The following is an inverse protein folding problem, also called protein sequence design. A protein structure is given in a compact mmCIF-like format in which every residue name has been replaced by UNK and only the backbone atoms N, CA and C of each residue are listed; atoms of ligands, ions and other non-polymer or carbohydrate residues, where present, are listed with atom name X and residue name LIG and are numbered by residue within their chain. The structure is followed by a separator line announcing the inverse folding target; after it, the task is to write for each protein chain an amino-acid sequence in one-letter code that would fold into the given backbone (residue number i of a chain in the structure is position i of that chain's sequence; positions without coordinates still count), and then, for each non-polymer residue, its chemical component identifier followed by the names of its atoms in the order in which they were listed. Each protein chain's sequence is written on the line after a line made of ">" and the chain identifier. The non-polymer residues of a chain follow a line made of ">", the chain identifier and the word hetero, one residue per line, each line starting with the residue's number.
data_IF_481492991943
#
_entry.id   IF_481492991943
#
_cell.length_a   1.000
_cell.length_b   1.000
_cell.length_c   1.000
_cell.angle_alpha   90.00
_cell.angle_beta   90.00
_cell.angle_gamma   90.00
#
_symmetry.space_group_name_H-M   'P 1'
#
loop_
_entity.id
_entity.type
_entity.pdbx_description
1 polymer ?
#
# COMPACT_ATOMS: atom_id res chain seq x y z
N UNK A 1 -11.33 6.84 -64.41
CA UNK A 1 -11.64 7.31 -62.90
C UNK A 1 -11.98 6.43 -61.24
N UNK A 2 -12.17 4.71 -61.46
CA UNK A 2 -12.42 4.14 -61.12
C UNK A 2 -11.32 3.77 -59.91
N UNK A 3 -10.04 3.68 -60.24
CA UNK A 3 -8.91 2.76 -59.25
C UNK A 3 -8.77 4.17 -58.55
N UNK A 4 -8.39 5.26 -58.85
CA UNK A 4 -8.18 6.56 -58.11
C UNK A 4 -9.15 6.16 -56.68
N UNK A 5 -10.60 6.30 -56.92
CA UNK A 5 -11.29 6.08 -55.95
C UNK A 5 -10.64 5.00 -55.16
N UNK A 6 -10.90 4.14 -55.66
CA UNK A 6 -10.07 2.50 -54.94
C UNK A 6 -8.82 2.48 -53.75
N UNK A 7 -8.25 3.91 -54.29
CA UNK A 7 -6.93 4.01 -53.43
C UNK A 7 -7.19 4.39 -52.43
N UNK A 8 -7.71 5.79 -52.62
CA UNK A 8 -8.47 7.01 -51.52
C UNK A 8 -8.67 6.12 -50.55
N UNK A 9 -10.18 5.24 -50.64
CA UNK A 9 -11.02 4.68 -49.93
C UNK A 9 -9.85 3.91 -49.02
N UNK A 10 -8.87 3.28 -49.37
CA UNK A 10 -7.95 2.08 -48.89
C UNK A 10 -7.03 2.81 -48.01
N UNK A 11 -6.71 4.17 -47.54
CA UNK A 11 -6.08 5.19 -47.05
C UNK A 11 -6.77 5.42 -46.09
N UNK A 12 -8.04 6.04 -46.73
CA UNK A 12 -9.10 5.84 -45.02
C UNK A 12 -9.53 5.00 -43.92
N UNK A 13 -9.35 4.00 -44.63
CA UNK A 13 -9.74 2.98 -43.45
C UNK A 13 -8.44 2.65 -43.01
N UNK A 14 -6.85 2.33 -43.30
CA UNK A 14 -5.70 2.31 -42.87
C UNK A 14 -5.74 3.36 -41.62
N UNK A 15 -6.19 4.67 -41.79
CA UNK A 15 -6.06 6.07 -41.19
C UNK A 15 -6.79 5.98 -40.02
N UNK A 16 -8.45 5.43 -40.09
CA UNK A 16 -9.15 4.87 -39.35
C UNK A 16 -9.21 4.11 -38.28
N UNK A 17 -8.11 2.60 -38.86
CA UNK A 17 -7.83 1.44 -38.25
C UNK A 17 -6.98 1.52 -37.30
N UNK A 18 -5.73 2.54 -37.66
CA UNK A 18 -4.67 3.30 -36.64
C UNK A 18 -5.28 4.03 -35.75
N UNK A 19 -6.54 4.77 -35.56
CA UNK A 19 -7.00 5.64 -34.61
C UNK A 19 -7.62 4.70 -33.80
N UNK A 20 -8.28 3.89 -34.28
CA UNK A 20 -9.37 3.00 -33.66
C UNK A 20 -8.52 1.79 -32.05
N UNK A 21 -7.37 1.95 -33.54
CA UNK A 21 -6.43 0.42 -32.65
C UNK A 21 -5.63 1.57 -31.36
N UNK A 22 -5.20 2.99 -31.18
CA UNK A 22 -4.81 3.85 -30.48
C UNK A 22 -5.79 3.79 -29.49
N UNK A 23 -7.08 4.00 -29.84
CA UNK A 23 -7.88 4.58 -28.82
C UNK A 23 -8.22 3.21 -27.81
N UNK A 24 -8.10 2.28 -28.34
CA UNK A 24 -8.56 0.70 -27.66
C UNK A 24 -7.62 0.12 -27.20
N UNK A 25 -5.97 0.43 -27.12
CA UNK A 25 -4.96 0.31 -26.32
C UNK A 25 -5.34 1.61 -25.32
N UNK A 26 -5.29 2.57 -25.28
CA UNK A 26 -5.43 3.88 -24.42
C UNK A 26 -6.62 3.20 -23.30
N UNK A 27 -7.82 2.68 -23.91
CA UNK A 27 -8.88 2.53 -23.43
C UNK A 27 -8.63 0.68 -22.39
N UNK A 28 -7.63 0.32 -22.40
CA UNK A 28 -7.40 -0.93 -21.76
C UNK A 28 -6.83 -0.74 -20.52
N UNK A 29 -7.67 -1.63 -19.39
CA UNK A 29 -7.60 -1.72 -17.63
C UNK A 29 -6.76 -1.60 -16.86
N UNK A 30 -5.41 -1.97 -17.82
CA UNK A 30 -4.10 -1.91 -17.35
C UNK A 30 -3.86 -0.21 -17.32
N UNK A 31 -4.45 0.86 -18.42
CA UNK A 31 -3.87 2.32 -17.75
C UNK A 31 -4.83 2.56 -17.36
N UNK A 32 -5.78 2.15 -16.94
CA UNK A 32 -6.83 2.65 -15.58
C UNK A 32 -6.19 1.98 -14.40
N UNK A 33 -5.26 1.33 -13.93
CA UNK A 33 -5.08 1.29 -12.67
C UNK A 33 -3.96 2.57 -12.63
N UNK A 34 -4.69 3.63 -12.30
CA UNK A 34 -4.22 4.53 -11.49
C UNK A 34 -5.00 4.19 -9.95
N UNK A 35 -4.29 3.06 -9.38
CA UNK A 35 -4.41 2.97 -7.86
C UNK A 35 -3.84 4.51 -7.46
N UNK A 36 -4.40 5.24 -6.75
CA UNK A 36 -4.15 6.86 -6.17
C UNK A 36 -2.93 6.43 -5.29
N UNK A 37 -1.37 7.05 -6.17
CA UNK A 37 -0.38 6.56 -6.69
C UNK A 37 0.15 7.79 -4.89
N UNK A 38 -1.14 8.24 -4.93
CA UNK A 38 -0.74 8.88 -3.28
C UNK A 38 -0.92 8.09 -2.32
N UNK A 39 -1.57 7.33 -2.37
CA UNK A 39 -2.36 5.86 -1.67
C UNK A 39 -1.20 5.11 -1.42
N UNK A 40 -0.82 4.73 -2.37
CA UNK A 40 0.29 3.84 -2.55
C UNK A 40 1.46 4.19 -1.69
N UNK A 41 2.40 5.28 -2.30
CA UNK A 41 3.02 6.24 -1.49
C UNK A 41 2.97 6.46 0.56
N UNK A 42 1.55 6.85 0.44
CA UNK A 42 1.03 7.06 1.58
C UNK A 42 1.23 5.66 2.67
N UNK A 43 0.74 4.42 2.00
CA UNK A 43 0.77 2.78 2.28
C UNK A 43 2.40 2.91 2.35
N UNK A 44 3.58 2.82 1.31
CA UNK A 44 4.40 2.93 1.53
C UNK A 44 5.33 3.63 3.01
N UNK A 45 5.56 4.79 2.79
CA UNK A 45 5.75 5.43 4.31
C UNK A 45 5.64 5.26 5.36
N UNK A 46 4.06 4.41 5.57
CA UNK A 46 3.70 4.33 6.63
C UNK A 46 4.20 2.95 7.17
N UNK A 47 4.47 1.81 5.72
CA UNK A 47 4.89 0.59 6.08
C UNK A 47 5.71 0.94 6.51
N UNK A 48 7.18 2.04 6.31
CA UNK A 48 8.68 2.09 6.27
C UNK A 48 8.70 2.54 8.12
N UNK A 49 7.44 3.01 8.73
CA UNK A 49 7.45 3.76 9.74
C UNK A 49 6.78 2.61 10.98
N UNK A 50 5.87 2.14 10.35
CA UNK A 50 4.62 0.67 11.17
C UNK A 50 4.85 -0.30 10.85
N UNK A 51 5.68 -0.82 9.69
CA UNK A 51 5.49 -2.09 9.74
C UNK A 51 6.41 -2.93 10.20
N UNK A 52 6.24 -3.94 10.27
CA UNK A 52 6.41 -5.50 11.56
C UNK A 52 8.39 -5.20 11.98
N UNK A 53 9.02 -4.63 11.29
CA UNK A 53 10.11 -4.95 11.41
C UNK A 53 10.86 -3.01 11.40
N UNK A 54 10.03 -2.13 11.48
CA UNK A 54 10.40 -0.66 11.31
C UNK A 54 10.92 -0.43 12.67
N UNK A 55 11.40 0.40 12.89
CA UNK A 55 12.98 1.31 14.44
C UNK A 55 11.49 1.63 15.51
N UNK A 56 9.95 1.71 14.72
CA UNK A 56 9.16 2.11 15.46
C UNK A 56 8.74 1.42 16.71
N UNK A 57 8.44 -0.24 15.83
CA UNK A 57 8.00 -1.20 17.61
C UNK A 57 9.20 -1.55 18.19
N UNK A 58 10.76 -1.36 17.55
CA UNK A 58 11.57 -1.81 18.45
C UNK A 58 12.01 -0.76 19.81
N UNK A 59 11.93 0.67 19.11
CA UNK A 59 11.77 1.15 20.47
C UNK A 59 10.84 1.69 21.09
N UNK A 60 9.28 1.39 21.25
CA UNK A 60 8.24 1.41 21.81
C UNK A 60 8.42 0.05 22.64
N UNK A 61 8.16 -0.75 22.04
CA UNK A 61 8.65 -2.59 23.16
C UNK A 61 9.96 -2.00 24.24
N UNK A 62 10.81 -1.63 23.58
CA UNK A 62 12.04 -1.23 24.58
C UNK A 62 11.71 -0.23 26.04
N UNK A 63 11.09 0.50 25.45
CA UNK A 63 10.41 1.83 26.49
C UNK A 63 9.60 1.16 27.16
N UNK A 64 8.66 0.56 27.04
CA UNK A 64 7.57 0.11 27.76
C UNK A 64 8.16 -1.24 28.27
N UNK A 65 9.11 -2.56 28.13
CA UNK A 65 9.56 -3.01 28.97
C UNK A 65 10.48 -2.44 30.09
N UNK A 66 11.14 -1.65 29.64
CA UNK A 66 11.81 -0.39 30.72
C UNK A 66 11.14 0.08 31.79
N UNK A 67 10.20 0.61 31.42
CA UNK A 67 8.74 1.47 32.72
C UNK A 67 8.55 -0.19 33.39
N UNK A 68 8.08 -0.82 32.74
CA UNK A 68 7.43 -2.24 32.99
C UNK A 68 8.35 -2.68 34.14
N UNK A 69 10.05 -2.32 33.55
CA UNK A 69 11.02 -3.37 34.74
C UNK A 69 11.11 -2.39 35.52
N UNK A 70 10.94 -1.07 36.03
CA UNK A 70 11.10 -0.06 36.87
C UNK A 70 9.73 -0.67 37.86
N UNK A 71 8.58 -0.22 37.35
CA UNK A 71 7.38 -0.31 37.74
C UNK A 71 7.56 -2.23 38.44
N UNK A 72 7.78 -3.36 38.08
CA UNK A 72 8.03 -4.32 38.55
C UNK A 72 8.78 -4.40 40.07
N UNK A 73 9.96 -3.77 39.34
CA UNK A 73 10.78 -3.45 41.17
C UNK A 73 10.26 -2.97 42.03
N UNK A 74 9.03 -1.80 42.00
CA UNK A 74 8.90 -0.71 42.69
C UNK A 74 7.90 -1.85 43.44
N UNK A 75 6.98 -2.27 42.38
CA UNK A 75 5.42 -3.35 42.91
C UNK A 75 5.61 -4.36 43.33
N UNK A 76 7.11 -5.45 43.48
CA UNK A 76 7.54 -6.37 43.32
C UNK A 76 6.20 -7.54 42.48
N UNK A 77 5.12 -6.64 41.76
CA UNK A 77 4.36 -7.67 40.80
C UNK A 77 5.35 -8.07 39.64
N UNK A 78 4.82 -9.66 39.20
CA UNK A 78 5.23 -9.95 37.62
C UNK A 78 4.22 -9.38 37.01
N UNK A 79 3.28 -9.03 37.15
CA UNK A 79 1.69 -9.37 36.41
C UNK A 79 1.86 -7.55 35.51
N UNK A 80 2.43 -6.84 36.26
CA UNK A 80 3.16 -5.83 35.42
C UNK A 80 3.85 -5.92 33.41
N UNK A 81 3.92 -7.36 33.57
CA UNK A 81 4.70 -7.58 32.40
C UNK A 81 3.69 -8.22 31.49
N UNK A 82 2.60 -8.73 32.21
CA UNK A 82 1.42 -8.92 31.12
C UNK A 82 0.68 -7.46 30.19
N UNK A 83 0.89 -6.53 31.25
CA UNK A 83 0.47 -5.44 30.63
C UNK A 83 1.30 -4.94 29.40
N UNK A 84 2.22 -5.30 29.80
CA UNK A 84 3.53 -5.51 28.24
C UNK A 84 3.25 -5.81 27.10
N UNK A 85 2.47 -7.12 27.39
CA UNK A 85 2.54 -8.24 26.12
C UNK A 85 0.87 -7.60 25.15
N UNK A 86 0.03 -6.47 26.31
CA UNK A 86 -0.95 -6.32 26.16
C UNK A 86 -1.07 -4.89 25.13
N UNK A 87 -0.36 -3.98 25.75
CA UNK A 87 0.53 -2.82 24.97
C UNK A 87 1.27 -3.13 24.00
N UNK A 88 1.96 -4.11 23.55
CA UNK A 88 2.71 -4.72 22.27
C UNK A 88 1.47 -5.09 21.43
N UNK A 89 0.88 -6.32 21.78
CA UNK A 89 -0.39 -6.85 20.70
C UNK A 89 -1.20 -5.90 20.33
N UNK A 90 -2.33 -5.02 21.15
CA UNK A 90 -3.55 -4.48 20.47
C UNK A 90 -2.97 -3.32 19.48
N UNK A 91 -1.51 -2.36 19.77
CA UNK A 91 -1.42 -1.65 18.63
C UNK A 91 -1.13 -2.54 17.41
N UNK A 92 0.06 -3.28 17.59
CA UNK A 92 0.30 -4.73 16.51
C UNK A 92 -0.78 -4.97 15.32
N UNK A 93 -1.91 -5.29 16.59
CA UNK A 93 -2.87 -5.96 15.54
C UNK A 93 -3.63 -4.64 14.68
N UNK A 94 -4.15 -3.65 15.64
CA UNK A 94 -4.66 -2.41 14.97
C UNK A 94 -4.29 -2.21 13.62
N UNK A 95 -2.89 -1.93 13.76
CA UNK A 95 -2.15 -1.30 12.69
C UNK A 95 -2.27 -2.06 11.37
N UNK A 96 -2.00 -3.68 12.11
CA UNK A 96 -1.99 -4.67 10.94
C UNK A 96 -3.30 -4.82 10.34
N UNK A 97 -4.49 -4.50 11.24
CA UNK A 97 -5.96 -4.85 10.15
C UNK A 97 -6.59 -3.94 9.44
N UNK A 98 -6.34 -2.37 10.05
CA UNK A 98 -6.67 -1.33 9.85
C UNK A 98 -5.94 -0.72 8.94
N UNK A 99 -4.23 -0.78 8.90
CA UNK A 99 -3.73 0.20 8.22
C UNK A 99 -2.97 -0.50 7.36
N UNK A 100 -2.36 -2.03 6.98
CA UNK A 100 -1.77 -3.13 6.48
C UNK A 100 -2.56 -3.88 6.19
N UNK A 101 -4.10 -3.65 5.36
CA UNK A 101 -5.25 -4.84 5.17
C UNK A 101 -4.56 -5.89 4.71
N UNK A 102 -4.27 -7.24 5.23
CA UNK A 102 -4.27 -8.25 4.16
C UNK A 102 -4.82 -8.39 2.74
N UNK A 103 -4.32 -8.01 1.60
CA UNK A 103 -5.06 -7.90 0.65
C UNK A 103 -5.88 -9.44 -0.06
#
# INVERSE_FOLDING_TARGET
>A
MKVSKKIAAIKDVFFKCSCVISVTLLSHPAFSAEGDVVKDFMQQSLKGIFGSDAGFWKMFILADIALATVAGLKSKNPMVFVGVFMTALVPGFLVKRYVFPAA
#
